data_IF_015884935584
#
_entry.id   IF_015884935584
#
_cell.length_a   1.000
_cell.length_b   1.000
_cell.length_c   1.000
_cell.angle_alpha   90.00
_cell.angle_beta   90.00
_cell.angle_gamma   90.00
#
_symmetry.space_group_name_H-M   'P 1'
#
loop_
_entity.id
_entity.type
_entity.pdbx_description
1 polymer ?
#
# COMPACT_ATOMS: atom_id res chain seq x y z
N UNK A 1 -69.43 -40.66 -5.81
CA UNK A 1 -70.47 -40.72 -7.32
C UNK A 1 -69.69 -39.42 -8.06
N UNK A 2 -68.11 -39.70 -8.36
CA UNK A 2 -67.99 -39.68 -9.82
C UNK A 2 -68.59 -38.63 -10.91
N UNK A 3 -67.65 -38.08 -11.21
CA UNK A 3 -66.89 -38.09 -12.52
C UNK A 3 -66.31 -37.07 -13.05
N UNK A 4 -65.01 -36.62 -13.15
CA UNK A 4 -64.44 -36.15 -14.25
C UNK A 4 -64.83 -35.50 -15.47
N UNK A 5 -64.10 -34.51 -15.59
CA UNK A 5 -63.67 -34.11 -17.19
C UNK A 5 -61.93 -33.22 -17.44
N UNK A 6 -61.87 -33.81 -18.06
CA UNK A 6 -59.99 -33.34 -18.29
C UNK A 6 -60.35 -32.44 -19.31
N UNK A 7 -59.35 -31.47 -19.87
CA UNK A 7 -58.85 -30.98 -21.21
C UNK A 7 -57.53 -30.56 -21.13
N UNK A 8 -56.05 -31.12 -21.63
CA UNK A 8 -54.90 -31.25 -22.09
C UNK A 8 -54.94 -30.80 -23.09
N UNK A 9 -54.35 -29.24 -23.32
CA UNK A 9 -54.07 -28.98 -24.57
C UNK A 9 -52.49 -29.55 -25.41
N UNK A 10 -52.85 -29.70 -26.38
CA UNK A 10 -52.01 -30.76 -27.03
C UNK A 10 -50.78 -29.79 -27.62
N UNK A 11 -49.37 -30.01 -27.14
CA UNK A 11 -48.42 -29.54 -28.17
C UNK A 11 -47.79 -30.12 -29.45
N UNK A 12 -47.61 -29.91 -30.09
CA UNK A 12 -47.74 -30.18 -31.96
C UNK A 12 -46.10 -31.07 -31.65
N UNK A 13 -46.07 -32.42 -32.27
CA UNK A 13 -44.85 -33.11 -32.59
C UNK A 13 -44.52 -32.36 -34.55
N UNK A 14 -42.94 -31.84 -34.40
CA UNK A 14 -42.62 -32.11 -35.20
C UNK A 14 -41.11 -32.84 -35.29
N UNK A 15 -41.18 -33.69 -35.77
CA UNK A 15 -39.87 -35.19 -35.35
C UNK A 15 -38.66 -34.28 -36.31
N UNK A 16 -37.21 -34.95 -35.64
CA UNK A 16 -36.66 -35.10 -36.37
C UNK A 16 -35.58 -36.66 -35.49
N UNK A 17 -36.00 -37.85 -35.83
CA UNK A 17 -35.34 -39.02 -35.22
C UNK A 17 -33.95 -38.79 -36.30
N UNK A 18 -33.12 -38.45 -35.86
CA UNK A 18 -31.75 -38.94 -36.20
C UNK A 18 -30.89 -39.26 -34.76
N UNK A 19 -30.37 -40.46 -35.24
CA UNK A 19 -29.55 -41.98 -34.03
C UNK A 19 -28.23 -40.84 -34.27
N UNK A 20 -28.00 -40.53 -32.49
CA UNK A 20 -26.61 -40.41 -32.03
C UNK A 20 -25.96 -41.28 -31.85
N UNK A 21 -24.80 -41.30 -32.85
CA UNK A 21 -23.76 -42.22 -32.42
C UNK A 21 -22.75 -42.16 -31.00
N UNK A 22 -23.10 -43.22 -30.58
CA UNK A 22 -21.95 -43.56 -29.47
C UNK A 22 -20.83 -43.20 -29.84
N UNK A 23 -20.36 -41.87 -28.79
CA UNK A 23 -18.54 -41.64 -29.16
C UNK A 23 -18.66 -42.00 -27.51
N UNK A 24 -18.67 -42.58 -26.49
CA UNK A 24 -17.76 -42.58 -25.55
C UNK A 24 -16.34 -42.17 -25.15
N UNK A 25 -15.63 -41.80 -26.73
CA UNK A 25 -14.06 -42.26 -26.47
C UNK A 25 -13.23 -41.08 -26.43
N UNK A 26 -14.31 -39.69 -26.56
CA UNK A 26 -13.93 -38.16 -26.47
C UNK A 26 -13.66 -37.32 -24.98
N UNK A 27 -13.82 -38.35 -24.04
CA UNK A 27 -13.96 -37.78 -22.47
C UNK A 27 -12.30 -37.78 -22.08
N UNK A 28 -11.49 -38.78 -22.49
CA UNK A 28 -9.85 -38.76 -22.43
C UNK A 28 -9.52 -37.38 -22.82
N UNK A 29 -9.11 -37.04 -23.81
CA UNK A 29 -9.06 -36.30 -24.50
C UNK A 29 -8.79 -34.48 -24.36
N UNK A 30 -10.38 -34.80 -23.18
CA UNK A 30 -10.57 -33.10 -22.70
C UNK A 30 -9.32 -33.00 -21.34
N UNK A 31 -9.49 -34.16 -20.66
CA UNK A 31 -8.88 -34.29 -18.94
C UNK A 31 -7.50 -34.54 -19.11
N UNK A 32 -7.06 -34.27 -20.10
CA UNK A 32 -5.56 -35.27 -20.60
C UNK A 32 -5.17 -33.16 -21.10
N UNK A 33 -5.67 -32.57 -22.11
CA UNK A 33 -5.59 -30.89 -22.19
C UNK A 33 -5.91 -30.41 -21.52
N UNK A 34 -6.77 -30.98 -20.72
CA UNK A 34 -6.82 -29.55 -18.80
C UNK A 34 -5.24 -30.60 -18.30
N UNK A 35 -5.18 -31.42 -18.30
CA UNK A 35 -3.85 -31.71 -17.36
C UNK A 35 -2.64 -31.26 -17.95
N UNK A 36 -2.89 -31.00 -19.29
CA UNK A 36 -1.25 -30.33 -20.33
C UNK A 36 -1.61 -28.95 -20.07
N UNK A 37 -2.46 -28.37 -19.69
CA UNK A 37 -2.91 -26.95 -19.76
C UNK A 37 -2.61 -26.35 -17.98
N UNK A 38 -2.54 -27.31 -16.89
CA UNK A 38 -2.21 -27.33 -15.79
C UNK A 38 -0.66 -26.75 -15.63
N UNK A 39 -0.27 -28.14 -16.26
CA UNK A 39 1.31 -28.31 -16.63
C UNK A 39 2.39 -27.13 -17.16
N UNK A 40 1.50 -26.45 -18.06
CA UNK A 40 2.21 -25.54 -18.90
C UNK A 40 1.66 -23.88 -17.87
N UNK A 41 0.73 -24.03 -17.25
CA UNK A 41 0.43 -23.39 -16.34
C UNK A 41 1.13 -23.24 -14.60
N UNK A 42 2.16 -24.02 -14.66
CA UNK A 42 2.85 -23.99 -13.29
C UNK A 42 3.60 -22.98 -13.24
N UNK A 43 4.21 -22.45 -14.03
CA UNK A 43 4.37 -20.78 -14.10
C UNK A 43 3.82 -19.38 -13.84
N UNK A 44 2.58 -19.42 -13.72
CA UNK A 44 2.10 -18.23 -13.60
C UNK A 44 0.60 -18.38 -13.01
N UNK A 45 0.66 -18.87 -12.03
CA UNK A 45 -0.13 -18.27 -10.76
C UNK A 45 0.21 -19.19 -9.83
N UNK A 46 0.76 -18.57 -8.78
CA UNK A 46 0.75 -19.41 -7.23
C UNK A 46 -0.54 -19.35 -6.54
N UNK A 47 -1.17 -20.36 -6.35
CA UNK A 47 -2.55 -21.10 -6.23
C UNK A 47 -2.91 -20.82 -4.61
N UNK A 48 -1.97 -19.84 -4.19
CA UNK A 48 -2.64 -19.77 -2.99
C UNK A 48 -3.85 -18.63 -3.37
N UNK A 49 -4.74 -19.09 -2.55
CA UNK A 49 -6.57 -18.54 -2.49
C UNK A 49 -5.97 -16.59 -1.73
N UNK A 50 -6.37 -15.96 -2.77
CA UNK A 50 -6.51 -14.34 -2.16
C UNK A 50 -6.23 -14.27 -0.82
N UNK A 51 -7.17 -15.15 -0.03
CA UNK A 51 -7.93 -15.15 1.59
C UNK A 51 -6.58 -15.26 2.27
N UNK A 52 -6.07 -16.54 1.77
CA UNK A 52 -4.88 -16.97 2.32
C UNK A 52 -3.89 -16.11 2.42
N UNK A 53 -3.43 -15.32 1.17
CA UNK A 53 -2.05 -14.66 0.99
C UNK A 53 -2.40 -13.09 2.49
N UNK A 54 -3.65 -12.91 2.14
CA UNK A 54 -3.97 -12.06 3.11
C UNK A 54 -4.04 -12.22 4.34
N UNK A 55 -4.03 -13.26 5.28
CA UNK A 55 -3.50 -14.16 5.91
C UNK A 55 -2.71 -14.47 6.31
N UNK A 56 -1.90 -14.51 5.77
CA UNK A 56 -0.07 -14.68 5.93
C UNK A 56 0.23 -13.25 5.88
N UNK A 57 -0.23 -12.65 4.90
CA UNK A 57 0.43 -11.07 5.15
C UNK A 57 -0.34 -10.39 6.57
N UNK A 58 -1.13 -10.63 7.11
CA UNK A 58 -1.63 -10.23 8.33
C UNK A 58 -0.94 -10.93 9.38
N UNK A 59 -0.39 -11.87 9.20
CA UNK A 59 -0.25 -12.66 9.82
C UNK A 59 1.66 -11.81 10.17
N UNK A 60 2.09 -11.79 9.37
CA UNK A 60 3.72 -10.90 9.53
C UNK A 60 3.52 -9.98 9.83
N UNK A 61 2.44 -8.87 9.13
CA UNK A 61 2.16 -7.32 9.86
C UNK A 61 2.35 -7.83 11.24
N UNK A 62 1.38 -8.34 12.25
CA UNK A 62 1.49 -8.57 13.44
C UNK A 62 2.55 -8.56 13.76
N UNK A 63 2.72 -10.11 13.88
CA UNK A 63 4.42 -10.13 14.29
C UNK A 63 5.34 -9.29 14.12
N UNK A 64 5.26 -8.33 12.97
CA UNK A 64 6.31 -7.08 12.93
C UNK A 64 5.83 -6.24 13.90
N UNK A 65 4.26 -5.89 14.36
CA UNK A 65 3.86 -5.39 15.32
C UNK A 65 4.53 -5.50 16.91
N UNK A 66 4.50 -6.35 17.10
CA UNK A 66 5.03 -7.29 18.39
C UNK A 66 6.38 -7.09 18.07
N UNK A 67 7.57 -7.25 17.73
CA UNK A 67 8.66 -7.12 17.63
C UNK A 67 8.93 -5.06 17.56
N UNK A 68 7.98 -4.23 16.71
CA UNK A 68 8.16 -2.96 17.16
C UNK A 68 7.40 -2.69 18.70
N UNK A 69 6.91 -3.03 19.15
CA UNK A 69 6.75 -3.05 20.76
C UNK A 69 7.81 -3.46 21.67
N UNK A 70 8.52 -4.49 21.34
CA UNK A 70 9.63 -5.52 21.79
C UNK A 70 11.12 -4.34 21.38
N UNK A 71 10.98 -3.25 20.76
CA UNK A 71 12.03 -2.66 20.10
C UNK A 71 13.13 -3.30 19.60
N UNK A 72 12.66 -4.16 18.59
CA UNK A 72 13.22 -5.46 17.84
C UNK A 72 13.26 -4.78 16.73
N UNK A 73 13.89 -3.65 15.78
CA UNK A 73 13.37 -2.59 14.90
C UNK A 73 13.70 -3.22 13.20
N UNK A 74 15.01 -3.79 14.01
CA UNK A 74 15.21 -4.58 12.02
C UNK A 74 14.47 -5.78 11.64
N UNK A 75 14.29 -7.20 13.03
CA UNK A 75 13.64 -7.73 12.66
C UNK A 75 12.06 -7.57 12.46
N UNK A 76 11.36 -6.36 13.23
CA UNK A 76 10.28 -5.62 12.91
C UNK A 76 10.40 -5.41 11.30
N UNK A 77 11.07 -4.76 10.96
CA UNK A 77 11.39 -4.46 9.41
C UNK A 77 11.42 -5.54 8.39
N UNK A 78 12.39 -6.50 8.94
CA UNK A 78 12.15 -7.89 7.80
C UNK A 78 10.77 -8.35 8.01
N UNK A 79 9.82 -8.94 9.08
CA UNK A 79 8.39 -9.19 8.77
C UNK A 79 7.70 -8.23 8.33
N UNK A 80 7.66 -6.90 8.28
CA UNK A 80 7.19 -5.93 7.51
C UNK A 80 6.93 -5.98 6.37
N UNK A 81 8.33 -6.49 5.42
CA UNK A 81 8.87 -6.76 4.14
C UNK A 81 8.36 -8.07 3.60
N UNK A 82 8.20 -8.86 4.22
CA UNK A 82 7.68 -10.16 4.09
C UNK A 82 6.05 -10.21 4.05
N UNK A 83 5.98 -9.65 4.76
CA UNK A 83 4.24 -8.51 4.84
C UNK A 83 3.88 -8.06 3.55
N UNK A 84 4.31 -7.23 2.53
CA UNK A 84 4.46 -6.78 1.40
C UNK A 84 4.34 -7.92 0.26
N UNK A 85 5.43 -8.71 0.51
CA UNK A 85 5.74 -9.41 -0.61
C UNK A 85 4.22 -10.50 -0.27
N UNK A 86 3.73 -11.00 0.41
CA UNK A 86 2.73 -11.66 0.78
C UNK A 86 1.00 -11.10 0.60
N UNK A 87 1.82 -9.45 0.37
CA UNK A 87 0.09 -8.78 0.41
C UNK A 87 -0.04 -8.81 -1.14
N UNK A 88 -1.25 -9.35 -1.32
CA UNK A 88 -1.79 -9.22 -2.94
C UNK A 88 -1.82 -7.50 -3.43
N UNK A 89 -0.79 -7.22 -4.36
CA UNK A 89 -1.27 -6.04 -5.92
C UNK A 89 -2.19 -5.23 -5.48
N UNK A 90 -3.51 -5.88 -5.34
CA UNK A 90 -4.73 -4.96 -5.83
C UNK A 90 -4.89 -4.44 -4.55
N UNK A 91 -4.35 -4.83 -3.46
CA UNK A 91 -4.98 -5.00 -2.04
C UNK A 91 -4.05 -3.64 -1.44
N UNK A 92 -4.27 -2.36 -2.15
CA UNK A 92 -3.67 -1.28 -1.81
C UNK A 92 -3.32 -0.32 -0.45
N UNK A 93 -4.62 -0.64 -0.10
CA UNK A 93 -5.29 -0.16 1.64
C UNK A 93 -4.31 -1.06 2.68
N UNK A 94 -4.26 -2.49 2.35
CA UNK A 94 -3.44 -3.08 3.40
C UNK A 94 -2.26 -2.66 2.87
N UNK A 95 -1.01 -2.69 2.01
CA UNK A 95 -0.32 -2.36 1.49
C UNK A 95 0.33 -1.04 2.57
N UNK A 96 -0.84 0.11 2.10
CA UNK A 96 -0.49 1.49 2.93
C UNK A 96 -0.29 1.21 4.27
N UNK A 97 -1.18 -0.06 4.99
CA UNK A 97 -0.97 0.07 6.16
C UNK A 97 0.17 -0.46 6.47
N UNK A 98 0.63 -1.51 5.93
CA UNK A 98 1.99 -2.10 6.14
C UNK A 98 3.32 -1.18 6.13
N UNK A 99 3.15 -0.22 4.87
CA UNK A 99 3.92 0.88 4.48
C UNK A 99 4.22 1.84 5.74
N UNK A 100 3.09 2.02 5.92
CA UNK A 100 2.91 3.45 7.27
C UNK A 100 3.82 2.88 8.90
N UNK A 101 3.38 1.42 8.99
CA UNK A 101 4.24 0.83 9.58
C UNK A 101 6.19 0.91 9.69
N UNK A 102 6.43 0.47 8.67
CA UNK A 102 7.64 0.95 7.76
C UNK A 102 8.23 2.04 8.27
N UNK A 103 7.57 3.42 7.91
CA UNK A 103 7.91 4.34 8.14
C UNK A 103 8.44 4.84 9.27
N UNK A 104 7.55 4.16 10.54
CA UNK A 104 7.62 4.46 12.13
C UNK A 104 9.07 3.40 12.32
N UNK A 105 9.09 2.44 11.90
CA UNK A 105 10.30 1.63 12.60
C UNK A 105 11.52 2.58 11.94
N UNK A 106 11.39 3.27 10.07
CA UNK A 106 12.84 3.74 9.93
C UNK A 106 12.94 5.11 10.83
N UNK A 107 11.72 5.59 11.29
CA UNK A 107 12.24 6.97 12.28
C UNK A 107 12.76 6.44 13.27
N UNK A 108 12.57 4.86 13.69
CA UNK A 108 13.36 4.85 15.33
C UNK A 108 14.59 4.30 14.73
N UNK A 109 14.94 3.77 13.57
CA UNK A 109 16.62 3.44 13.05
C UNK A 109 16.98 4.75 12.84
N UNK A 110 16.48 6.10 13.10
CA UNK A 110 17.25 6.85 12.25
C UNK A 110 17.83 6.79 11.24
N UNK A 111 16.80 6.38 10.10
CA UNK A 111 16.97 6.33 8.84
C UNK A 111 15.85 7.14 7.96
N UNK A 112 15.59 8.38 7.65
CA UNK A 112 14.35 9.53 7.50
C UNK A 112 14.15 9.81 6.21
N UNK A 113 15.22 9.24 5.16
CA UNK A 113 15.36 9.02 3.82
C UNK A 113 14.60 7.80 3.32
N UNK A 114 14.14 6.69 3.85
CA UNK A 114 13.54 5.31 3.82
C UNK A 114 11.99 5.77 4.37
N UNK A 115 12.16 6.39 5.93
CA UNK A 115 11.09 6.80 6.27
C UNK A 115 9.81 8.06 5.51
N UNK A 116 10.80 8.66 4.66
CA UNK A 116 9.72 9.98 4.06
C UNK A 116 9.11 8.80 2.59
N UNK A 117 9.76 7.97 2.03
CA UNK A 117 9.49 7.32 1.02
C UNK A 117 8.45 5.89 1.01
N UNK A 118 8.42 5.71 2.36
CA UNK A 118 7.37 4.48 2.91
C UNK A 118 6.07 5.42 3.63
N UNK A 119 6.47 6.13 3.81
CA UNK A 119 5.23 7.62 4.52
C UNK A 119 4.32 8.06 3.27
N UNK A 120 5.15 8.63 1.94
CA UNK A 120 4.54 8.23 0.70
C UNK A 120 4.09 7.30 -0.29
N UNK A 121 3.97 5.93 0.16
CA UNK A 121 3.72 4.71 -0.58
C UNK A 121 2.65 4.35 0.38
N UNK A 122 2.73 4.91 1.72
CA UNK A 122 1.15 4.60 2.45
C UNK A 122 0.31 5.74 2.29
N UNK A 123 0.47 7.01 1.71
CA UNK A 123 -0.42 8.37 1.16
C UNK A 123 -0.74 7.74 -0.18
N UNK A 124 -0.01 7.24 -1.05
CA UNK A 124 -0.69 6.98 -2.93
C UNK A 124 -2.00 5.67 -2.25
N UNK A 125 -1.72 4.55 -1.41
CA UNK A 125 -2.84 3.93 -0.99
C UNK A 125 -3.79 4.43 -0.02
N UNK A 126 -3.73 5.25 0.85
CA UNK A 126 -4.28 6.00 1.77
C UNK A 126 -4.42 7.67 1.52
N UNK A 127 -5.32 8.38 0.92
CA UNK A 127 -4.59 9.80 1.01
C UNK A 127 -5.25 10.28 2.25
N UNK A 128 -4.28 11.39 2.50
CA UNK A 128 -4.74 11.72 3.74
C UNK A 128 -4.87 11.14 5.04
N UNK A 129 -4.22 10.16 5.40
CA UNK A 129 -4.14 9.27 6.30
C UNK A 129 -3.39 10.18 7.57
N UNK A 130 -3.68 10.93 8.50
CA UNK A 130 -3.01 11.27 9.82
C UNK A 130 -1.35 10.94 10.20
N UNK A 131 -2.19 9.79 10.54
CA UNK A 131 -0.50 9.11 10.33
C UNK A 131 0.48 8.69 9.68
N UNK A 132 0.33 8.73 8.78
CA UNK A 132 1.44 8.61 7.62
C UNK A 132 1.67 9.85 7.30
N UNK A 133 1.05 11.04 7.28
CA UNK A 133 1.18 12.51 7.32
C UNK A 133 2.54 12.99 8.56
N UNK A 134 2.32 12.20 9.35
CA UNK A 134 2.58 12.74 10.33
C UNK A 134 4.27 12.48 10.30
N UNK A 135 4.63 10.91 10.14
CA UNK A 135 5.84 10.38 9.78
C UNK A 135 6.38 11.05 8.73
N UNK A 136 5.63 11.37 7.39
CA UNK A 136 6.77 12.13 6.49
C UNK A 136 6.94 13.15 7.03
N UNK A 137 5.96 14.23 7.89
CA UNK A 137 6.50 15.57 8.52
C UNK A 137 8.09 15.01 8.85
N UNK A 138 7.88 14.75 10.07
CA UNK A 138 9.46 14.36 10.90
C UNK A 138 10.08 13.54 9.86
N UNK A 139 9.89 12.77 9.15
CA UNK A 139 11.13 12.68 8.18
C UNK A 139 11.74 13.38 7.81
N UNK A 140 10.77 14.47 6.97
CA UNK A 140 11.25 15.91 6.20
C UNK A 140 11.85 16.72 7.03
N UNK A 141 11.30 16.85 8.42
CA UNK A 141 12.56 17.34 9.36
C UNK A 141 13.93 17.03 9.61
N UNK A 142 13.59 15.47 9.95
CA UNK A 142 14.80 15.20 10.36
C UNK A 142 16.02 15.22 8.79
N UNK A 143 15.58 14.97 7.44
CA UNK A 143 16.11 15.43 6.62
C UNK A 143 17.17 16.46 6.55
N UNK A 144 16.02 17.74 6.76
CA UNK A 144 16.18 18.80 6.42
C UNK A 144 16.47 19.37 5.25
N UNK A 145 17.34 20.63 4.99
CA UNK A 145 16.93 21.51 3.75
C UNK A 145 15.80 22.16 3.23
N UNK A 146 15.98 23.14 2.38
CA UNK A 146 14.53 24.06 2.19
C UNK A 146 13.55 23.13 1.90
N UNK A 147 13.84 22.38 0.61
CA UNK A 147 12.64 21.51 0.15
C UNK A 147 11.98 20.54 0.78
N UNK A 148 12.79 19.88 1.63
CA UNK A 148 12.03 19.20 2.78
C UNK A 148 11.64 19.80 3.68
N UNK A 149 12.20 21.03 4.22
CA UNK A 149 11.29 21.63 5.45
C UNK A 149 10.03 22.14 4.90
N UNK A 150 10.10 22.53 3.35
CA UNK A 150 8.72 23.55 3.09
C UNK A 150 7.87 22.19 2.80
N UNK A 151 8.22 21.03 2.74
CA UNK A 151 7.02 20.30 2.50
C UNK A 151 6.53 19.38 4.04
N UNK A 152 7.89 19.52 4.67
CA UNK A 152 7.14 18.92 6.21
C UNK A 152 6.03 20.07 6.73
N UNK A 153 6.46 21.08 6.52
CA UNK A 153 5.62 22.71 7.18
C UNK A 153 4.04 22.31 6.12
N UNK A 154 4.54 21.91 5.01
CA UNK A 154 2.93 21.31 4.03
C UNK A 154 2.24 19.96 4.93
N UNK A 155 2.71 19.60 4.82
CA UNK A 155 2.14 18.11 5.94
C UNK A 155 1.70 18.67 6.98
N UNK A 156 2.22 19.11 8.10
CA UNK A 156 1.96 20.10 9.35
C UNK A 156 0.48 20.79 9.10
N UNK A 157 0.65 21.34 8.18
CA UNK A 157 -0.57 22.46 8.25
C UNK A 157 -1.84 21.26 7.61
N UNK A 158 -1.55 20.84 6.75
CA UNK A 158 -3.09 19.49 6.71
C UNK A 158 -3.24 19.07 7.28
N UNK A 159 -2.61 18.41 8.30
CA UNK A 159 -3.10 17.85 9.72
C UNK A 159 -3.75 18.73 10.52
N UNK A 160 -3.06 20.05 10.59
CA UNK A 160 -3.74 21.18 11.78
C UNK A 160 -4.94 21.08 11.21
N UNK A 161 -5.67 21.58 9.95
CA UNK A 161 -6.46 21.27 9.51
C UNK A 161 -7.62 20.45 9.16
N UNK A 162 -7.48 19.13 9.70
CA UNK A 162 -8.14 18.34 10.18
C UNK A 162 -8.08 17.68 11.81
N UNK A 163 -8.07 18.80 12.30
CA UNK A 163 -7.46 19.07 14.19
C UNK A 163 -6.86 17.72 13.97
N UNK A 164 -5.63 17.07 13.87
CA UNK A 164 -4.78 16.02 14.16
C UNK A 164 -5.83 14.77 14.58
N UNK A 165 -6.97 14.59 13.69
CA UNK A 165 -7.86 13.00 13.67
C UNK A 165 -6.94 12.18 13.77
N UNK A 166 -6.71 11.22 14.67
CA UNK A 166 -6.02 9.98 14.99
C UNK A 166 -4.72 10.00 15.29
N UNK A 167 -4.20 11.50 15.99
CA UNK A 167 -2.91 11.49 16.55
C UNK A 167 -3.10 11.15 17.93
N UNK A 168 -2.23 10.96 18.53
CA UNK A 168 -2.63 11.00 20.15
C UNK A 168 -2.48 12.51 20.41
N UNK A 169 -2.79 12.68 21.57
CA UNK A 169 -2.68 14.43 22.51
C UNK A 169 -1.08 14.79 22.64
N UNK A 170 -0.23 13.96 22.55
CA UNK A 170 1.10 14.44 22.53
C UNK A 170 1.34 14.83 21.15
N UNK A 171 1.40 13.88 20.24
CA UNK A 171 1.59 14.02 18.78
C UNK A 171 0.90 15.52 18.24
N UNK A 172 -0.13 16.09 18.85
CA UNK A 172 -0.87 17.26 18.45
C UNK A 172 -0.68 18.60 19.33
N UNK A 173 0.26 18.43 20.34
CA UNK A 173 0.68 19.35 21.07
C UNK A 173 2.00 19.46 20.53
N UNK A 174 2.86 17.94 19.99
CA UNK A 174 4.16 18.45 19.11
C UNK A 174 3.47 19.50 17.50
N UNK A 175 2.62 18.75 16.93
CA UNK A 175 2.30 19.29 15.74
C UNK A 175 1.66 21.00 16.25
N UNK A 176 1.34 21.58 17.27
CA UNK A 176 0.97 23.04 17.36
C UNK A 176 2.41 24.06 17.67
N UNK A 177 3.46 22.87 18.14
CA UNK A 177 4.58 23.68 18.18
C UNK A 177 5.49 23.73 17.00
N UNK A 178 5.70 22.88 15.81
CA UNK A 178 5.99 22.53 15.20
C UNK A 178 5.52 23.59 13.73
N UNK A 179 4.78 24.03 13.64
CA UNK A 179 3.65 24.82 12.50
C UNK A 179 4.07 26.33 13.22
N UNK A 180 4.14 26.61 14.62
CA UNK A 180 4.96 28.14 14.75
C UNK A 180 6.30 28.05 14.13
N UNK A 181 7.08 27.20 14.91
CA UNK A 181 8.36 27.82 14.59
C UNK A 181 9.06 27.25 13.10
N UNK A 182 8.30 26.26 12.69
CA UNK A 182 8.55 25.57 10.68
C UNK A 182 8.82 27.16 9.86
N UNK A 183 8.28 27.92 9.80
CA UNK A 183 8.27 28.98 9.10
C UNK A 183 9.89 29.75 8.95
N UNK A 184 10.07 29.92 10.47
CA UNK A 184 11.57 30.98 10.30
C UNK A 184 12.93 29.70 10.27
N UNK A 185 12.62 28.52 10.27
CA UNK A 185 13.63 27.88 10.20
C UNK A 185 13.63 27.32 8.51
N UNK A 186 12.35 27.40 7.99
CA UNK A 186 12.56 27.55 6.39
C UNK A 186 12.69 28.08 5.59
N UNK A 187 12.94 29.45 5.99
CA UNK A 187 13.20 30.95 5.82
C UNK A 187 15.21 30.96 6.37
N UNK A 188 15.37 30.70 7.20
CA UNK A 188 16.99 30.23 7.38
C UNK A 188 17.33 29.43 6.55
N UNK A 189 17.01 28.15 6.50
CA UNK A 189 17.28 27.24 5.52
C UNK A 189 17.38 28.33 3.69
N UNK A 190 16.34 28.86 3.72
CA UNK A 190 16.12 29.56 1.69
C UNK A 190 17.16 30.04 2.01
N UNK A 191 17.44 31.16 2.99
CA UNK A 191 19.04 32.29 2.57
C UNK A 191 20.01 31.29 3.16
N UNK A 192 20.24 30.45 3.30
CA UNK A 192 21.91 29.63 3.68
C UNK A 192 21.52 28.90 1.96
N UNK A 193 20.45 28.59 1.57
CA UNK A 193 20.82 27.69 0.28
C UNK A 193 21.22 28.96 -0.65
N UNK A 194 20.19 29.90 -0.99
CA UNK A 194 20.10 30.85 -1.77
C UNK A 194 21.73 31.86 -1.87
N UNK A 195 22.13 31.73 -0.66
CA UNK A 195 23.40 32.38 -0.79
C UNK A 195 24.71 31.35 -0.76
N UNK A 196 24.46 30.42 -0.77
CA UNK A 196 25.53 28.98 -1.60
C UNK A 196 25.65 29.16 -2.91
N UNK A 197 24.51 29.33 -3.55
CA UNK A 197 24.08 29.25 -5.21
C UNK A 197 24.68 30.73 -6.07
N UNK A 198 24.54 32.37 -5.37
CA UNK A 198 24.95 33.18 -5.23
C UNK A 198 26.22 33.28 -5.51
N UNK A 199 26.99 32.41 -4.17
CA UNK A 199 28.41 32.50 -4.10
C UNK A 199 29.20 32.01 -5.23
N UNK A 200 28.23 30.56 -5.41
CA UNK A 200 29.31 29.95 -7.21
C UNK A 200 29.00 30.65 -8.01
N UNK A 201 27.97 31.47 -8.34
CA UNK A 201 27.47 32.07 -9.34
C UNK A 201 28.81 33.21 -9.49
N UNK A 202 29.24 33.39 -8.35
CA UNK A 202 30.41 34.78 -8.53
C UNK A 202 31.41 34.64 -8.92
N UNK A 203 31.92 33.29 -8.50
CA UNK A 203 32.54 32.57 -8.53
C UNK A 203 33.32 31.89 -10.01
N UNK A 204 32.24 31.55 -11.01
CA UNK A 204 31.86 31.45 -12.15
C UNK A 204 32.06 32.04 -13.28
N UNK A 205 31.67 33.93 -13.02
CA UNK A 205 31.31 34.95 -13.56
C UNK A 205 32.91 35.85 -13.93
N UNK A 206 34.35 35.57 -12.97
CA UNK A 206 35.34 35.72 -12.67
C UNK A 206 36.50 35.14 -13.17
N UNK A 207 36.61 33.85 -14.25
CA UNK A 207 37.93 33.83 -14.80
C UNK A 207 39.01 34.41 -15.32
N UNK A 208 39.77 35.01 -14.45
CA UNK A 208 41.21 35.57 -14.67
C UNK A 208 41.94 34.98 -16.11
#
# INVERSE_FOLDING_TARGET
MTTSSSATATEHELGFGERFPEEEEKVSSWRDCWRNVTVLWKGVADFRLPQRLLAESNSYRLSGNTLFTSSLFMAALDAYNLALEYCPVYLTYEAATIHNNISAVHLKLQNPAEAVKSATKALEGRPGWSKALYRRAKGREAIGGWSSLQGAHEDYMALLEKNGEGLTEREKRDLEEKVKWLPRRIEEAREKDTCEVLGKLKDVSFPV
#
